data_IF_989049331591
#
_entry.id   IF_989049331591
#
_cell.length_a   1.000
_cell.length_b   1.000
_cell.length_c   1.000
_cell.angle_alpha   90.00
_cell.angle_beta   90.00
_cell.angle_gamma   90.00
#
_symmetry.space_group_name_H-M   'P 1'
#
loop_
_entity.id
_entity.type
_entity.pdbx_description
1 polymer ?
#
# COMPACT_ATOMS: atom_id res chain seq x y z
N UNK A 1 2.54 -16.74 -16.94
CA UNK A 1 1.18 -16.00 -17.03
C UNK A 1 1.79 -14.29 -17.02
N UNK A 2 2.19 -13.57 -17.98
CA UNK A 2 2.53 -12.34 -17.14
C UNK A 2 1.92 -11.21 -16.57
N UNK A 3 2.31 -11.27 -15.54
CA UNK A 3 1.86 -10.53 -14.59
C UNK A 3 1.61 -9.04 -15.02
N UNK A 4 0.47 -8.68 -15.14
CA UNK A 4 -0.04 -6.93 -15.31
C UNK A 4 0.77 -6.29 -14.43
N UNK A 5 1.23 -5.10 -14.86
CA UNK A 5 1.79 -4.51 -14.20
C UNK A 5 1.09 -3.77 -12.85
N UNK A 6 1.04 -4.28 -11.49
CA UNK A 6 0.92 -3.63 -10.26
C UNK A 6 1.12 -1.90 -10.32
N UNK A 7 0.48 -0.82 -9.87
CA UNK A 7 0.56 0.13 -9.46
C UNK A 7 2.49 0.64 -8.80
N UNK A 8 2.81 1.56 -9.80
CA UNK A 8 4.19 1.50 -9.77
C UNK A 8 4.85 2.16 -8.52
N UNK A 9 5.60 1.94 -7.83
CA UNK A 9 5.92 2.59 -6.88
C UNK A 9 6.34 4.09 -6.95
N UNK A 10 6.77 4.80 -8.29
CA UNK A 10 6.87 5.96 -8.30
C UNK A 10 5.83 6.83 -8.44
N UNK A 11 4.58 5.97 -9.24
CA UNK A 11 2.72 6.77 -8.97
C UNK A 11 2.66 6.92 -7.55
N UNK A 12 2.80 6.06 -6.86
CA UNK A 12 2.77 5.83 -5.68
C UNK A 12 3.21 6.98 -4.45
N UNK A 13 4.71 7.26 -4.94
CA UNK A 13 6.17 8.02 -4.28
C UNK A 13 5.36 9.90 -5.13
N UNK A 14 4.93 9.81 -5.96
CA UNK A 14 4.94 10.87 -6.58
C UNK A 14 3.79 11.91 -6.34
N UNK A 15 2.74 10.48 -6.18
CA UNK A 15 1.41 11.13 -5.44
C UNK A 15 0.89 11.28 -3.84
N UNK A 16 1.77 10.69 -3.17
CA UNK A 16 2.21 10.81 -1.75
C UNK A 16 3.37 10.79 -0.94
N UNK A 17 4.37 10.67 -1.48
CA UNK A 17 5.72 10.66 -1.19
C UNK A 17 6.07 11.06 0.47
N UNK A 18 6.71 12.47 1.07
CA UNK A 18 6.30 12.78 2.29
C UNK A 18 5.11 13.65 2.77
N UNK A 19 4.22 13.63 2.20
CA UNK A 19 2.95 13.55 2.29
C UNK A 19 2.21 12.66 3.09
N UNK A 20 2.32 11.20 2.76
CA UNK A 20 1.62 9.91 3.18
C UNK A 20 1.36 10.41 4.70
N UNK A 21 2.13 9.95 6.10
CA UNK A 21 2.06 10.15 6.92
C UNK A 21 0.72 11.02 7.59
N UNK A 22 0.84 12.08 6.72
CA UNK A 22 -0.43 13.20 6.82
C UNK A 22 -1.68 12.86 6.68
N UNK A 23 -1.72 11.75 5.42
CA UNK A 23 -3.01 11.14 4.65
C UNK A 23 -3.72 9.94 5.75
N UNK A 24 -4.82 10.41 5.73
CA UNK A 24 -6.40 9.30 5.78
C UNK A 24 -5.68 8.13 5.11
N UNK A 25 -6.26 7.05 6.11
CA UNK A 25 -6.01 5.47 5.37
C UNK A 25 -7.05 5.71 4.60
N UNK A 26 -8.10 5.67 5.13
CA UNK A 26 -9.58 5.51 4.44
C UNK A 26 -9.41 6.51 3.03
N UNK A 27 -8.90 7.61 3.04
CA UNK A 27 -8.46 8.72 1.77
C UNK A 27 -7.77 7.98 0.82
N UNK A 28 -6.62 7.61 1.20
CA UNK A 28 -5.62 6.79 0.46
C UNK A 28 -6.31 5.81 -0.09
N UNK A 29 -7.15 4.72 0.17
CA UNK A 29 -7.98 3.56 -0.38
C UNK A 29 -8.78 4.21 -1.29
N UNK A 30 -9.50 5.23 -0.72
CA UNK A 30 -10.43 5.75 -1.75
C UNK A 30 -9.64 6.85 -3.46
N UNK A 31 -8.83 7.11 -2.92
CA UNK A 31 -7.67 7.82 -4.12
C UNK A 31 -6.96 6.27 -4.83
N UNK A 32 -7.06 4.83 -3.96
CA UNK A 32 -6.44 4.02 -5.00
C UNK A 32 -7.47 4.04 -6.19
N UNK A 33 -8.64 3.37 -5.28
CA UNK A 33 -9.73 2.91 -6.24
C UNK A 33 -10.35 3.53 -7.26
N UNK A 34 -10.20 5.03 -6.70
CA UNK A 34 -10.55 6.09 -8.27
C UNK A 34 -9.43 6.10 -9.15
N UNK A 35 -8.03 6.17 -8.55
CA UNK A 35 -7.02 6.32 -10.19
C UNK A 35 -6.58 4.74 -10.40
N UNK A 36 -7.15 3.88 -10.13
CA UNK A 36 -6.82 2.24 -10.78
C UNK A 36 -8.17 1.90 -11.07
N UNK A 37 -9.58 2.44 -11.72
CA UNK A 37 -10.39 1.26 -11.85
C UNK A 37 -10.33 0.17 -12.44
N UNK A 38 -9.08 -0.30 -13.17
CA UNK A 38 -8.68 -1.41 -14.08
C UNK A 38 -8.41 -2.90 -12.63
N UNK A 39 -8.70 -2.51 -11.50
CA UNK A 39 -8.85 -3.33 -10.66
C UNK A 39 -10.09 -3.37 -9.69
N UNK A 40 -10.30 -4.64 -9.09
CA UNK A 40 -11.85 -4.80 -8.95
C UNK A 40 -11.20 -3.74 -7.22
N UNK A 41 -12.29 -3.53 -6.77
CA UNK A 41 -12.76 -2.52 -5.63
C UNK A 41 -11.82 -3.76 -4.52
N UNK A 42 -11.11 -2.63 -3.27
CA UNK A 42 -10.61 -2.92 -2.67
C UNK A 42 -11.37 -4.34 -1.58
N UNK A 43 -10.76 -5.31 -1.42
CA UNK A 43 -11.42 -6.42 -0.73
C UNK A 43 -12.60 -7.41 -1.44
N UNK A 44 -12.83 -6.96 -2.41
CA UNK A 44 -13.73 -8.20 -3.59
C UNK A 44 -13.48 -8.82 -3.80
N UNK A 45 -12.22 -8.86 -4.18
CA UNK A 45 -11.30 -10.11 -5.04
C UNK A 45 -10.74 -11.32 -3.58
N UNK A 46 -10.43 -12.23 -3.88
CA UNK A 46 -9.94 -13.33 -2.91
C UNK A 46 -8.61 -13.65 -3.73
N UNK A 47 -8.33 -12.93 -5.31
CA UNK A 47 -7.04 -13.72 -5.34
C UNK A 47 -5.80 -12.24 -5.70
N UNK A 48 -4.61 -12.75 -4.91
CA UNK A 48 -3.83 -11.92 -4.33
C UNK A 48 -3.27 -10.96 -5.41
N UNK A 49 -3.51 -11.26 -6.73
CA UNK A 49 -3.33 -10.48 -8.02
C UNK A 49 -3.54 -9.34 -8.45
N UNK A 50 -5.23 -9.55 -7.73
CA UNK A 50 -5.89 -8.21 -7.98
C UNK A 50 -5.96 -7.13 -7.01
N UNK A 51 -4.74 -7.23 -6.06
CA UNK A 51 -4.65 -5.93 -5.27
C UNK A 51 -3.32 -4.85 -5.93
N UNK A 52 -3.09 -4.13 -6.14
CA UNK A 52 -2.85 -2.78 -6.48
C UNK A 52 -1.60 -2.48 -5.81
N UNK A 53 -1.48 -2.68 -4.32
CA UNK A 53 -0.54 -2.75 -3.75
C UNK A 53 -0.90 -3.31 -2.78
N UNK A 54 -0.01 -3.82 -1.58
CA UNK A 54 0.34 -4.55 -0.57
C UNK A 54 -0.07 -3.70 0.92
N UNK A 55 -1.04 -4.17 1.50
CA UNK A 55 -0.70 -3.27 2.77
C UNK A 55 -0.60 -4.33 3.97
N UNK A 56 0.75 -3.78 4.51
CA UNK A 56 1.44 -4.57 5.35
C UNK A 56 1.75 -3.83 6.52
N UNK A 57 1.48 -4.59 7.70
CA UNK A 57 2.05 -4.26 9.40
C UNK A 57 2.97 -3.34 9.30
N UNK A 58 3.42 -2.85 10.12
CA UNK A 58 5.17 -2.22 10.17
C UNK A 58 5.42 -2.71 11.56
N UNK A 59 6.40 -3.53 11.88
CA UNK A 59 7.41 -4.38 12.78
C UNK A 59 7.90 -3.53 13.54
N UNK A 60 7.95 -2.20 13.79
CA UNK A 60 7.89 -1.54 14.70
C UNK A 60 7.49 -1.75 16.46
N UNK A 61 8.10 -1.60 17.46
CA UNK A 61 8.03 -1.56 18.66
C UNK A 61 7.10 -0.06 19.15
N UNK A 62 7.44 0.67 18.42
CA UNK A 62 7.00 2.45 18.74
C UNK A 62 5.61 2.62 18.71
N UNK A 63 4.90 3.47 19.86
CA UNK A 63 3.67 4.03 19.54
C UNK A 63 3.76 4.72 17.74
N UNK A 64 2.74 4.45 17.36
CA UNK A 64 2.47 5.05 15.93
C UNK A 64 2.26 6.90 15.95
N UNK A 65 2.65 7.23 15.76
CA UNK A 65 2.68 8.71 15.28
C UNK A 65 1.54 9.03 14.12
N UNK A 66 1.47 8.10 13.33
CA UNK A 66 0.08 8.56 12.38
C UNK A 66 -0.51 7.01 11.51
N UNK A 67 -1.24 6.66 10.67
CA UNK A 67 -1.40 5.26 9.75
C UNK A 67 -0.33 4.97 9.30
N UNK A 68 0.24 5.69 8.68
CA UNK A 68 1.50 5.17 7.64
C UNK A 68 2.94 5.22 8.41
N UNK A 69 3.19 4.50 7.85
CA UNK A 69 5.44 4.73 8.30
C UNK A 69 5.68 5.14 6.72
N UNK A 70 5.62 4.19 5.45
CA UNK A 70 5.80 4.67 4.21
C UNK A 70 5.41 3.85 3.11
N UNK A 71 6.39 4.51 1.87
CA UNK A 71 5.88 3.04 1.11
C UNK A 71 7.26 2.02 0.87
N UNK A 72 7.45 1.01 0.45
CA UNK A 72 8.52 -0.08 0.20
C UNK A 72 8.34 -0.33 -1.22
N UNK A 73 9.91 -0.51 -1.61
CA UNK A 73 10.13 -1.35 -3.05
C UNK A 73 10.13 -2.84 -3.02
N UNK A 74 10.19 -3.71 -3.36
CA UNK A 74 11.01 -4.89 -2.87
C UNK A 74 10.93 -5.19 -1.84
N UNK A 75 9.82 -5.22 -0.57
CA UNK A 75 10.02 -5.79 0.58
C UNK A 75 10.43 -6.90 1.02
N UNK A 76 10.98 -7.89 0.29
CA UNK A 76 10.89 -9.17 0.17
C UNK A 76 12.31 -9.52 -0.96
N UNK A 77 12.79 -8.75 -1.05
CA UNK A 77 13.82 -8.85 -2.27
C UNK A 77 14.10 -9.32 -3.78
N UNK A 78 12.07 -9.45 -4.04
CA UNK A 78 11.79 -9.90 -4.99
C UNK A 78 11.45 -8.69 -6.30
N UNK A 79 11.92 -8.59 -7.22
CA UNK A 79 11.76 -7.20 -7.84
C UNK A 79 10.41 -6.98 -8.90
N UNK A 80 9.80 -7.93 -8.75
CA UNK A 80 8.34 -7.94 -9.56
C UNK A 80 7.69 -7.97 -8.42
N UNK A 81 7.91 -7.80 -7.01
CA UNK A 81 6.76 -7.73 -6.01
C UNK A 81 6.00 -6.66 -6.21
N UNK A 82 4.95 -6.13 -5.77
CA UNK A 82 3.91 -5.01 -6.17
C UNK A 82 4.21 -3.81 -4.79
N UNK A 83 4.39 -2.38 -5.06
CA UNK A 83 5.07 -1.87 -4.43
C UNK A 83 4.21 -1.93 -2.67
N UNK A 84 4.58 -2.52 -1.38
CA UNK A 84 4.27 -1.79 -0.14
C UNK A 84 4.01 -0.78 0.59
N UNK A 85 2.55 -0.95 1.11
CA UNK A 85 2.81 0.43 2.16
C UNK A 85 2.13 -0.18 3.48
N UNK A 86 3.43 0.18 4.53
CA UNK A 86 3.26 0.46 5.54
C UNK A 86 2.42 1.12 6.50
N UNK A 87 1.59 -0.22 6.93
CA UNK A 87 0.69 0.82 8.08
C UNK A 87 0.83 0.06 9.70
N UNK A 88 0.83 1.39 10.06
CA UNK A 88 1.27 1.42 11.90
C UNK A 88 0.42 0.58 12.62
N UNK A 89 -1.03 1.14 12.02
CA UNK A 89 -2.34 0.37 12.86
C UNK A 89 -3.02 -0.75 13.14
N UNK A 90 -2.16 -1.50 11.98
CA UNK A 90 -2.63 -3.19 11.50
C UNK A 90 -1.34 -4.13 13.11
N UNK A 91 -0.63 -3.06 13.37
CA UNK A 91 0.41 -4.04 14.18
C UNK A 91 -0.05 -4.68 15.72
N UNK A 92 0.51 -5.06 16.64
CA UNK A 92 0.39 -5.51 17.77
C UNK A 92 -0.26 -3.86 18.43
N UNK A 93 -0.97 -3.27 18.00
CA UNK A 93 -1.46 -2.01 19.14
C UNK A 93 -2.84 -2.36 19.26
N UNK A 94 -2.82 -2.41 20.56
CA UNK A 94 -3.91 -3.46 20.78
C UNK A 94 -5.73 -2.47 20.60
#
# INVERSE_FOLDING_TARGET
MEREPSVSFTTLNDAFGERLPYTHFYRFLQWLEKTHPEYPPLGSSRRIGDDPVRLRPYAGMGFPAGEFKGIEINPDDNPDSPPTVRTTFMGLYG
#
